data_IF_801297994225
#
_entry.id   IF_801297994225
#
_cell.length_a   1.000
_cell.length_b   1.000
_cell.length_c   1.000
_cell.angle_alpha   90.00
_cell.angle_beta   90.00
_cell.angle_gamma   90.00
#
_symmetry.space_group_name_H-M   'P 1'
#
loop_
_entity.id
_entity.type
_entity.pdbx_description
1 polymer ?
#
# COMPACT_ATOMS: atom_id res chain seq x y z
N UNK A 1 25.85 19.73 -9.24
CA UNK A 1 25.09 19.70 -8.99
C UNK A 1 24.91 19.09 -7.38
N UNK A 2 23.94 20.24 -6.47
CA UNK A 2 23.86 19.02 -5.19
C UNK A 2 23.00 18.05 -5.49
N UNK A 3 23.26 17.07 -4.66
CA UNK A 3 22.57 15.46 -4.44
C UNK A 3 21.96 15.49 -3.53
N UNK A 4 21.19 14.47 -3.37
CA UNK A 4 20.25 14.19 -2.16
C UNK A 4 20.89 13.63 -0.73
N UNK A 5 22.26 12.68 -1.07
CA UNK A 5 23.44 12.29 -0.07
C UNK A 5 23.63 13.31 0.39
N UNK A 6 23.78 14.77 -0.20
CA UNK A 6 24.55 15.84 0.31
C UNK A 6 23.74 16.29 1.18
N UNK A 7 22.30 16.63 1.47
CA UNK A 7 21.19 17.19 2.17
C UNK A 7 21.03 15.99 3.53
N UNK A 8 21.12 14.89 3.04
CA UNK A 8 20.68 13.41 3.99
C UNK A 8 22.08 13.41 5.28
N UNK A 9 23.47 13.80 4.62
CA UNK A 9 24.44 13.34 5.46
C UNK A 9 23.97 15.11 6.36
N UNK A 10 24.24 16.05 5.90
CA UNK A 10 24.14 17.84 6.66
C UNK A 10 22.86 17.70 7.86
N UNK A 11 21.48 16.93 7.39
CA UNK A 11 20.68 16.41 8.14
C UNK A 11 21.05 15.49 9.72
N UNK A 12 21.96 14.54 9.16
CA UNK A 12 22.50 13.42 10.01
C UNK A 12 23.38 14.28 11.04
N UNK A 13 24.03 15.24 11.01
CA UNK A 13 25.52 16.04 11.52
C UNK A 13 24.55 17.14 12.53
N UNK A 14 23.61 17.50 11.90
CA UNK A 14 22.93 18.36 12.79
C UNK A 14 21.22 18.03 13.63
N UNK A 15 21.38 16.59 14.16
CA UNK A 15 20.67 15.31 14.57
C UNK A 15 19.14 15.80 14.40
N UNK A 16 18.86 15.04 13.76
CA UNK A 16 17.97 15.18 13.12
C UNK A 16 16.42 15.04 14.26
N UNK A 17 16.55 14.14 15.38
CA UNK A 17 15.95 14.43 16.20
C UNK A 17 15.71 15.22 17.44
N UNK A 18 16.33 16.33 16.80
CA UNK A 18 16.09 17.29 17.73
C UNK A 18 14.85 18.49 17.39
N UNK A 19 14.14 18.12 16.04
CA UNK A 19 12.96 19.13 15.51
C UNK A 19 12.24 17.84 15.15
N UNK A 20 10.78 17.99 15.15
CA UNK A 20 9.50 16.85 14.46
C UNK A 20 10.23 17.52 12.83
N UNK A 21 10.20 18.60 12.40
CA UNK A 21 10.50 18.86 11.09
C UNK A 21 11.56 18.18 10.35
N UNK A 22 12.93 18.20 11.17
CA UNK A 22 14.10 17.81 10.86
C UNK A 22 14.31 16.26 10.42
N UNK A 23 13.52 15.72 11.76
CA UNK A 23 13.49 14.47 11.45
C UNK A 23 12.09 13.56 10.26
N UNK A 24 10.88 14.03 9.96
CA UNK A 24 9.99 14.19 9.16
C UNK A 24 10.70 14.24 7.52
N UNK A 25 11.93 14.93 7.36
CA UNK A 25 12.34 15.47 6.13
C UNK A 25 13.25 14.68 5.91
N UNK A 26 14.21 13.91 7.03
CA UNK A 26 15.62 12.93 6.93
C UNK A 26 14.86 11.43 6.78
N UNK A 27 13.76 11.33 7.43
CA UNK A 27 13.25 10.06 7.70
C UNK A 27 12.48 9.67 5.94
N UNK A 28 12.04 10.98 5.75
CA UNK A 28 11.07 10.79 4.05
C UNK A 28 12.19 10.64 2.89
N UNK A 29 13.52 11.27 3.18
CA UNK A 29 14.86 11.51 2.33
C UNK A 29 15.31 9.47 2.39
N UNK A 30 15.60 9.06 3.63
CA UNK A 30 16.24 8.00 3.91
C UNK A 30 14.87 6.83 3.50
N UNK A 31 13.94 6.87 3.40
CA UNK A 31 12.67 5.70 2.49
C UNK A 31 12.57 6.17 1.54
N UNK A 32 12.71 7.15 1.30
CA UNK A 32 11.95 7.27 -0.69
C UNK A 32 13.13 7.87 -1.60
N UNK A 33 14.15 8.11 -1.13
CA UNK A 33 15.22 8.81 -2.27
C UNK A 33 16.93 7.86 -2.06
N UNK A 34 17.19 7.65 -3.43
CA UNK A 34 18.81 7.10 -3.35
C UNK A 34 19.78 8.41 -3.01
N UNK A 35 20.99 8.35 -2.60
CA UNK A 35 22.01 9.28 -2.39
C UNK A 35 22.44 10.22 -3.86
N UNK A 36 22.01 9.58 -4.99
CA UNK A 36 22.89 9.72 -5.97
C UNK A 36 21.92 10.87 -6.45
N UNK A 37 20.28 10.72 -6.41
CA UNK A 37 19.43 11.64 -6.80
C UNK A 37 19.63 13.16 -6.72
N UNK A 38 19.59 13.97 -7.85
CA UNK A 38 19.77 15.00 -7.72
C UNK A 38 18.38 16.04 -6.93
N UNK A 39 18.99 16.99 -5.89
CA UNK A 39 18.30 17.97 -5.00
C UNK A 39 18.19 18.74 -6.02
N UNK A 40 16.19 18.50 -5.98
CA UNK A 40 15.85 19.53 -7.38
C UNK A 40 14.48 20.10 -6.47
N UNK A 41 14.12 21.21 -7.21
CA UNK A 41 12.89 21.69 -6.30
C UNK A 41 11.29 20.70 -6.62
N UNK A 42 11.73 19.99 -7.71
CA UNK A 42 10.24 18.87 -7.80
C UNK A 42 10.15 17.57 -6.36
N UNK A 43 11.57 17.51 -5.90
CA UNK A 43 12.24 17.07 -4.39
C UNK A 43 11.13 17.60 -2.76
N UNK A 44 11.31 19.00 -2.93
CA UNK A 44 10.75 19.47 -2.47
C UNK A 44 9.55 19.82 -1.73
N UNK A 45 8.75 19.98 -3.43
CA UNK A 45 7.52 19.98 -3.30
C UNK A 45 7.00 18.64 -3.23
N UNK A 46 7.24 17.59 -3.72
CA UNK A 46 6.92 16.03 -2.96
C UNK A 46 6.37 16.37 -1.69
N UNK A 47 7.49 16.29 -0.91
CA UNK A 47 7.79 16.55 0.32
C UNK A 47 6.51 17.47 1.28
N UNK A 48 6.42 18.32 0.62
CA UNK A 48 5.30 19.49 0.72
C UNK A 48 3.86 19.07 0.76
N UNK A 49 3.72 18.63 -0.08
CA UNK A 49 2.39 17.89 -0.27
C UNK A 49 2.01 16.73 0.49
N UNK A 50 3.19 15.69 0.74
CA UNK A 50 3.05 14.68 1.35
C UNK A 50 2.94 15.03 2.82
N UNK A 51 3.24 15.69 3.43
CA UNK A 51 3.27 16.49 4.76
C UNK A 51 2.20 17.20 4.53
N UNK A 52 1.55 18.40 4.02
CA UNK A 52 0.56 19.17 3.95
C UNK A 52 -0.79 17.72 3.91
N UNK A 53 -0.74 16.70 2.97
CA UNK A 53 -1.72 15.59 3.81
C UNK A 53 -1.91 15.27 4.97
N UNK A 54 -0.84 15.85 5.78
CA UNK A 54 -1.07 15.26 7.48
C UNK A 54 -1.47 16.25 8.02
N UNK A 55 -2.82 16.17 9.00
CA UNK A 55 -3.74 17.10 9.67
C UNK A 55 -2.62 18.04 10.71
N UNK A 56 -1.56 17.11 11.03
CA UNK A 56 -0.36 17.80 12.14
C UNK A 56 0.51 18.70 11.23
N UNK A 57 0.81 18.37 9.94
CA UNK A 57 1.51 19.62 9.48
C UNK A 57 0.76 20.74 8.53
N UNK A 58 0.01 20.41 8.51
CA UNK A 58 -1.30 21.30 7.95
C UNK A 58 -1.87 22.44 9.17
N UNK A 59 -2.08 21.79 9.80
CA UNK A 59 -2.27 23.04 11.06
C UNK A 59 -0.89 24.02 11.68
N UNK A 60 0.29 23.18 11.75
CA UNK A 60 1.51 24.14 11.67
C UNK A 60 2.40 24.47 10.86
N UNK A 61 1.49 24.87 9.90
CA UNK A 61 2.33 24.58 8.14
C UNK A 61 3.67 26.17 8.46
N UNK A 62 3.17 27.01 9.40
CA UNK A 62 4.19 28.24 9.18
C UNK A 62 5.24 28.11 10.08
N UNK A 63 5.30 26.66 10.92
CA UNK A 63 6.32 26.32 11.78
C UNK A 63 7.65 25.07 11.19
N UNK A 64 6.80 24.51 10.01
CA UNK A 64 7.23 23.76 9.29
C UNK A 64 8.02 24.58 8.06
N UNK A 65 7.69 25.46 7.54
CA UNK A 65 8.66 26.53 6.54
C UNK A 65 9.37 27.29 6.80
N UNK A 66 9.11 27.87 8.31
CA UNK A 66 10.32 28.80 9.17
C UNK A 66 11.33 27.45 9.25
N UNK A 67 11.10 26.55 9.58
CA UNK A 67 12.16 25.57 9.93
C UNK A 67 12.79 25.29 8.44
N UNK A 68 12.33 24.73 7.70
CA UNK A 68 12.77 24.24 6.23
C UNK A 68 13.67 25.13 5.84
N UNK A 69 13.07 26.34 5.75
CA UNK A 69 14.05 27.61 5.45
C UNK A 69 14.81 27.69 5.77
N UNK A 70 14.69 27.78 7.38
CA UNK A 70 16.53 27.83 7.97
C UNK A 70 17.65 26.73 7.59
N UNK A 71 17.13 25.14 7.82
CA UNK A 71 17.73 24.12 7.23
C UNK A 71 18.10 24.22 5.98
N UNK A 72 17.52 24.67 4.75
CA UNK A 72 18.28 24.78 3.86
C UNK A 72 19.02 25.97 3.53
N UNK A 73 18.77 27.54 3.81
CA UNK A 73 19.93 28.66 3.95
C UNK A 73 21.19 27.93 4.67
N UNK A 74 21.12 27.07 6.07
CA UNK A 74 22.02 26.72 6.50
C UNK A 74 23.15 25.32 5.91
N UNK A 75 22.08 24.65 5.47
CA UNK A 75 22.44 23.87 4.02
C UNK A 75 23.09 24.96 2.85
N UNK A 76 22.56 25.63 2.28
CA UNK A 76 23.48 26.11 1.33
C UNK A 76 24.50 27.37 1.37
N UNK A 77 24.68 27.51 2.56
CA UNK A 77 25.79 28.20 3.03
C UNK A 77 27.21 27.29 3.56
N UNK A 78 26.99 25.93 3.31
CA UNK A 78 28.07 25.04 3.01
C UNK A 78 28.50 24.37 1.76
N UNK A 79 27.85 24.71 0.66
CA UNK A 79 28.34 24.38 -1.03
C UNK A 79 28.58 25.74 -1.86
N UNK A 80 29.02 25.60 -2.38
CA UNK A 80 29.37 26.72 -3.83
C UNK A 80 28.39 26.98 -4.70
N UNK A 81 27.54 25.32 -4.83
CA UNK A 81 26.43 25.25 -5.46
C UNK A 81 25.32 25.73 -4.74
N UNK A 82 24.07 26.38 -4.62
CA UNK A 82 23.59 26.85 -4.12
C UNK A 82 21.66 26.11 -5.04
N UNK A 83 21.04 25.41 -3.83
CA UNK A 83 19.65 25.89 -3.98
C UNK A 83 18.91 27.28 -4.25
N UNK A 84 18.32 27.62 -5.21
CA UNK A 84 17.28 28.67 -5.54
C UNK A 84 16.35 28.40 -4.54
N UNK A 85 16.12 28.97 -3.51
CA UNK A 85 15.37 28.93 -2.39
C UNK A 85 13.95 29.92 -3.13
N UNK A 86 14.23 30.93 -3.48
CA UNK A 86 13.14 31.53 -4.08
C UNK A 86 12.30 31.32 -5.27
N UNK A 87 12.96 30.18 -5.54
CA UNK A 87 12.46 29.35 -6.97
C UNK A 87 10.99 28.31 -6.05
N UNK A 88 11.47 27.86 -4.83
CA UNK A 88 10.31 26.70 -4.00
C UNK A 88 9.85 27.19 -3.12
N UNK A 89 7.99 27.33 -3.46
CA UNK A 89 6.97 28.19 -2.68
C UNK A 89 6.78 26.46 -1.90
N UNK A 90 6.96 27.20 -0.11
CA UNK A 90 6.94 27.08 1.09
C UNK A 90 5.37 26.70 1.26
N UNK A 91 5.56 25.62 2.68
CA UNK A 91 4.24 24.68 3.12
C UNK A 91 3.36 25.78 3.43
N UNK A 92 3.74 27.15 3.92
CA UNK A 92 2.80 27.96 4.66
C UNK A 92 2.21 29.25 3.51
N UNK A 93 3.02 29.19 2.26
CA UNK A 93 2.57 29.68 0.45
C UNK A 93 1.55 28.78 -0.21
N UNK A 94 1.61 27.31 0.42
CA UNK A 94 0.57 26.52 -0.61
C UNK A 94 -0.98 26.87 0.18
N UNK A 95 -1.87 27.16 -0.63
CA UNK A 95 -3.11 27.56 -0.74
C UNK A 95 -3.81 25.68 -0.67
N UNK A 96 -4.51 24.97 0.59
CA UNK A 96 -5.24 23.74 0.43
C UNK A 96 -6.63 24.19 0.51
N UNK A 97 -7.19 23.08 0.07
CA UNK A 97 -8.54 23.39 -0.32
C UNK A 97 -9.23 21.94 -0.24
N UNK A 98 -10.30 21.99 0.68
CA UNK A 98 -11.22 20.62 0.27
C UNK A 98 -12.35 20.74 -0.11
N UNK A 99 -12.94 19.57 -1.30
CA UNK A 99 -14.13 19.38 -1.84
C UNK A 99 -14.92 18.51 -1.06
N UNK A 100 -15.70 18.89 0.09
CA UNK A 100 -16.70 17.84 0.41
C UNK A 100 -17.50 17.42 0.23
N UNK A 101 -18.39 17.86 -0.96
CA UNK A 101 -19.24 17.30 -2.02
C UNK A 101 -18.87 16.46 -2.79
N UNK A 102 -18.92 14.77 -2.62
CA UNK A 102 -18.40 13.94 -3.29
C UNK A 102 -18.90 14.50 -4.91
N UNK A 103 -19.22 14.65 -5.21
CA UNK A 103 -19.82 14.13 -6.71
C UNK A 103 -18.82 16.04 -7.19
N UNK A 104 -19.11 16.57 -6.73
CA UNK A 104 -18.25 17.74 -7.01
C UNK A 104 -16.67 17.64 -7.04
N UNK A 105 -16.31 17.08 -6.05
CA UNK A 105 -14.84 15.99 -5.98
C UNK A 105 -14.58 15.19 -7.00
N UNK A 106 -15.25 14.53 -7.37
CA UNK A 106 -15.49 13.47 -8.15
C UNK A 106 -15.19 14.18 -9.94
N UNK A 107 -16.14 15.15 -10.25
CA UNK A 107 -16.24 16.11 -11.41
C UNK A 107 -15.20 16.96 -11.76
N UNK A 108 -13.97 17.34 -10.60
CA UNK A 108 -13.10 18.07 -10.18
C UNK A 108 -11.89 17.12 -11.04
N UNK A 109 -12.23 16.21 -10.04
CA UNK A 109 -10.84 14.91 -10.08
C UNK A 109 -10.96 14.22 -11.74
N UNK A 110 -12.03 13.65 -12.60
CA UNK A 110 -12.79 13.84 -13.58
C UNK A 110 -11.83 14.59 -14.38
N UNK A 111 -11.95 16.18 -14.64
CA UNK A 111 -11.91 17.15 -15.33
C UNK A 111 -9.95 17.44 -15.31
N UNK A 112 -9.31 17.10 -14.12
CA UNK A 112 -8.28 16.72 -13.93
C UNK A 112 -7.25 15.88 -14.82
N UNK A 113 -7.82 15.18 -14.42
CA UNK A 113 -7.25 13.10 -15.14
C UNK A 113 -7.47 13.78 -16.72
N UNK A 114 -8.40 14.26 -17.38
CA UNK A 114 -8.42 14.61 -18.67
C UNK A 114 -7.15 15.65 -19.09
N UNK A 115 -6.94 16.37 -18.32
CA UNK A 115 -6.12 17.59 -18.51
C UNK A 115 -4.99 17.34 -18.66
N UNK A 116 -4.46 15.84 -18.12
CA UNK A 116 -2.95 15.12 -18.12
C UNK A 116 -2.84 14.61 -20.04
N UNK A 117 -3.80 14.49 -19.88
CA UNK A 117 -4.21 13.87 -21.76
C UNK A 117 -4.35 14.53 -22.79
N UNK A 118 -3.13 14.44 -23.82
CA UNK A 118 -3.18 15.39 -24.97
C UNK A 118 -3.89 14.68 -25.90
N UNK A 119 -4.39 13.39 -26.14
CA UNK A 119 -4.79 12.91 -26.63
C UNK A 119 -6.00 11.58 -26.66
N UNK A 120 -7.15 10.67 -27.32
CA UNK A 120 -8.15 10.04 -26.66
C UNK A 120 -7.79 9.09 -25.53
N UNK A 121 -8.24 9.41 -24.42
CA UNK A 121 -7.58 8.84 -23.58
C UNK A 121 -9.18 9.02 -22.57
N UNK A 122 -9.08 7.25 -22.52
CA UNK A 122 -10.38 7.01 -21.62
C UNK A 122 -10.15 7.20 -20.17
N UNK A 123 -10.80 8.17 -19.41
CA UNK A 123 -10.97 8.40 -18.15
C UNK A 123 -11.85 8.05 -17.41
N UNK A 124 -11.79 7.53 -15.74
CA UNK A 124 -12.79 7.00 -15.18
C UNK A 124 -12.11 7.64 -14.12
N UNK A 125 -13.77 8.06 -12.76
CA UNK A 125 -13.22 8.21 -11.14
C UNK A 125 -14.46 7.38 -10.43
N UNK A 126 -13.43 6.42 -9.70
CA UNK A 126 -14.54 6.01 -8.81
C UNK A 126 -14.44 6.69 -7.79
N UNK A 127 -15.29 6.06 -6.45
CA UNK A 127 -15.12 6.39 -5.00
C UNK A 127 -14.53 4.92 -4.34
N UNK A 128 -13.70 4.44 -3.89
CA UNK A 128 -12.92 3.17 -3.06
C UNK A 128 -13.47 4.08 -1.64
N UNK A 129 -14.35 3.35 -0.60
CA UNK A 129 -14.23 3.57 0.62
C UNK A 129 -14.21 4.95 0.68
N UNK A 130 -13.55 5.74 1.37
CA UNK A 130 -13.21 7.09 1.59
C UNK A 130 -11.93 7.70 0.65
N UNK A 131 -11.65 7.64 -0.34
CA UNK A 131 -10.29 7.18 -1.04
C UNK A 131 -11.30 7.72 -2.54
N UNK A 132 -10.39 8.91 -4.00
CA UNK A 132 -10.81 8.40 -5.31
C UNK A 132 -10.01 7.42 -5.52
N UNK A 133 -10.15 6.85 -6.44
CA UNK A 133 -9.21 5.85 -7.84
C UNK A 133 -9.88 6.56 -9.22
N UNK A 134 -9.16 7.11 -9.77
CA UNK A 134 -8.67 7.88 -10.74
C UNK A 134 -8.17 6.58 -12.31
N UNK A 135 -8.76 6.55 -12.86
CA UNK A 135 -8.14 5.43 -14.07
C UNK A 135 -7.84 6.41 -15.47
N UNK A 136 -6.80 6.26 -15.80
CA UNK A 136 -6.48 6.85 -17.57
C UNK A 136 -5.70 5.63 -18.21
N UNK A 137 -6.67 5.60 -19.57
CA UNK A 137 -6.29 4.59 -20.62
C UNK A 137 -5.88 5.06 -21.78
N UNK A 138 -4.68 5.01 -21.87
CA UNK A 138 -3.93 5.39 -23.27
C UNK A 138 -4.06 4.70 -24.59
N UNK A 139 -4.12 5.42 -25.49
CA UNK A 139 -3.97 4.88 -27.03
C UNK A 139 -3.71 3.50 -26.99
N UNK A 140 -2.46 3.01 -26.32
CA UNK A 140 -1.90 1.87 -26.27
C UNK A 140 -2.23 0.58 -25.22
N UNK A 141 -3.53 1.05 -24.58
CA UNK A 141 -4.18 0.01 -24.01
C UNK A 141 -3.15 0.21 -22.22
N UNK A 142 -2.53 1.05 -22.41
CA UNK A 142 -1.71 0.83 -20.63
C UNK A 142 -2.22 1.91 -19.80
N UNK A 143 -2.28 1.45 -18.81
CA UNK A 143 -3.57 1.79 -17.43
C UNK A 143 -2.74 2.22 -16.26
N UNK A 144 -3.37 4.18 -16.10
CA UNK A 144 -2.74 4.61 -15.18
C UNK A 144 -3.37 4.48 -14.11
N UNK A 145 -3.30 3.98 -13.02
CA UNK A 145 -4.72 4.20 -12.01
C UNK A 145 -3.90 5.03 -10.39
N UNK A 146 -4.62 6.22 -10.72
CA UNK A 146 -4.27 7.06 -9.36
C UNK A 146 -5.16 7.40 -8.32
N UNK A 147 -4.43 7.01 -6.76
CA UNK A 147 -4.78 7.15 -5.76
C UNK A 147 -5.41 8.78 -5.50
N UNK A 148 -6.16 9.46 -5.67
CA UNK A 148 -6.92 10.54 -5.21
C UNK A 148 -7.38 11.19 -4.19
N UNK A 149 -7.44 12.03 -3.35
CA UNK A 149 -8.36 12.48 -2.18
C UNK A 149 -8.85 13.74 -2.43
N UNK A 150 -9.57 14.40 -1.38
CA UNK A 150 -10.69 15.27 -1.65
C UNK A 150 -10.17 16.54 -1.45
N UNK A 151 -8.50 16.87 -1.04
CA UNK A 151 -7.63 18.05 -0.83
C UNK A 151 -7.02 18.13 -2.30
N UNK A 152 -6.72 19.65 -2.42
CA UNK A 152 -6.42 20.10 -3.50
C UNK A 152 -5.64 21.29 -3.92
N UNK A 153 -4.63 21.94 -4.48
CA UNK A 153 -3.72 22.87 -4.78
C UNK A 153 -4.23 23.78 -5.37
N UNK A 154 -3.45 25.30 -5.86
CA UNK A 154 -3.86 25.82 -7.63
C UNK A 154 -2.48 25.92 -7.73
N UNK A 155 -2.19 25.02 -8.44
CA UNK A 155 -0.73 24.60 -9.93
C UNK A 155 -1.70 25.51 -10.83
N UNK A 156 -0.30 26.58 -11.79
CA UNK A 156 -0.22 26.60 -12.74
C UNK A 156 -1.96 27.61 -13.23
N UNK A 157 -2.59 28.31 -12.17
CA UNK A 157 -3.67 28.86 -12.41
C UNK A 157 -4.87 27.78 -12.76
N UNK A 158 -4.60 26.22 -12.30
CA UNK A 158 -5.33 25.22 -12.45
C UNK A 158 -5.62 24.66 -11.36
N UNK A 159 -6.77 24.07 -10.63
CA UNK A 159 -6.79 23.23 -9.66
C UNK A 159 -6.46 21.69 -9.76
N UNK A 160 -4.99 21.62 -8.75
CA UNK A 160 -4.74 19.89 -9.20
C UNK A 160 -4.80 19.46 -7.78
N UNK A 161 -5.29 18.42 -7.19
CA UNK A 161 -5.31 16.93 -5.85
C UNK A 161 -3.93 17.83 -5.72
N UNK A 162 -3.59 18.04 -4.24
CA UNK A 162 -2.61 17.90 -3.15
C UNK A 162 -1.19 16.95 -3.69
N UNK A 163 -1.82 15.94 -3.75
CA UNK A 163 -1.13 15.08 -4.15
C UNK A 163 -1.33 13.81 -5.46
N UNK A 164 -0.49 14.23 -6.39
CA UNK A 164 -0.41 13.63 -7.74
C UNK A 164 0.51 12.54 -8.26
N UNK A 165 1.08 11.99 -7.33
CA UNK A 165 2.20 11.01 -7.45
C UNK A 165 2.44 9.38 -6.75
N UNK A 166 0.60 9.63 -6.23
CA UNK A 166 0.61 7.88 -6.51
C UNK A 166 -0.39 7.12 -6.95
N UNK A 167 0.62 7.31 -8.07
CA UNK A 167 -0.17 6.60 -9.27
C UNK A 167 0.91 5.29 -9.68
N UNK A 168 -0.05 4.43 -9.97
CA UNK A 168 0.37 2.87 -10.10
C UNK A 168 0.22 2.84 -12.05
N UNK A 169 0.92 2.25 -12.40
CA UNK A 169 0.75 1.79 -14.05
C UNK A 169 1.05 0.68 -14.40
N UNK A 170 0.13 -0.08 -15.27
CA UNK A 170 0.31 -0.92 -15.96
C UNK A 170 -0.13 -1.57 -17.48
N UNK A 171 0.58 -2.46 -17.91
CA UNK A 171 0.45 -2.49 -19.14
C UNK A 171 -0.66 -2.87 -20.10
N UNK A 172 -0.91 -3.37 -21.08
CA UNK A 172 -2.14 -3.67 -21.78
C UNK A 172 -2.29 -4.95 -21.71
N UNK A 173 -1.32 -5.90 -20.40
CA UNK A 173 -2.05 -7.17 -20.25
C UNK A 173 -2.28 -6.91 -18.53
N UNK A 174 -2.34 -5.43 -17.79
CA UNK A 174 -3.04 -4.95 -16.88
C UNK A 174 -1.89 -5.98 -15.46
N UNK A 175 -0.60 -6.08 -16.19
CA UNK A 175 0.76 -6.03 -15.34
C UNK A 175 1.14 -4.63 -14.92
N UNK A 176 1.70 -4.85 -13.39
CA UNK A 176 2.35 -3.33 -13.28
C UNK A 176 3.62 -3.36 -13.96
N UNK A 177 4.11 -2.31 -13.92
CA UNK A 177 4.71 -1.70 -15.18
C UNK A 177 6.34 -2.03 -14.66
N UNK A 178 7.27 -2.62 -14.86
CA UNK A 178 8.67 -3.16 -14.85
C UNK A 178 9.14 -1.85 -14.36
N UNK A 179 10.44 -2.27 -13.13
CA UNK A 179 11.14 -1.08 -13.35
C UNK A 179 10.97 0.27 -12.81
N UNK A 180 9.52 0.40 -12.74
CA UNK A 180 8.95 1.45 -12.89
C UNK A 180 8.94 2.11 -11.03
N UNK A 181 9.48 3.03 -10.18
CA UNK A 181 9.07 3.28 -8.75
C UNK A 181 7.67 3.97 -8.90
N UNK A 182 7.01 3.06 -8.05
CA UNK A 182 5.50 3.62 -7.15
C UNK A 182 5.63 4.31 -6.34
N UNK A 183 4.30 5.22 -6.19
CA UNK A 183 4.00 5.16 -4.60
C UNK A 183 2.67 5.22 -4.26
N UNK A 184 2.39 4.52 -2.79
CA UNK A 184 0.76 4.31 -2.77
C UNK A 184 0.90 4.40 -1.68
N UNK A 185 -0.67 4.52 -0.81
CA UNK A 185 -1.24 4.72 0.23
C UNK A 185 -1.75 3.06 0.58
N UNK A 186 -1.33 2.49 1.41
CA UNK A 186 -1.76 1.14 1.65
C UNK A 186 -3.18 1.30 3.03
N UNK A 187 -3.01 2.23 3.84
CA UNK A 187 -4.04 2.31 4.74
C UNK A 187 -3.80 3.96 4.98
N UNK A 188 -4.34 4.18 5.68
CA UNK A 188 -4.46 5.44 6.40
C UNK A 188 -3.41 5.98 7.13
N UNK A 189 -2.46 7.19 6.48
CA UNK A 189 -1.21 7.43 7.30
C UNK A 189 -0.09 6.07 6.71
N UNK A 190 -0.22 5.23 6.13
CA UNK A 190 0.95 4.52 5.38
C UNK A 190 1.11 4.48 4.10
N UNK A 191 2.75 5.20 3.83
CA UNK A 191 2.61 5.32 2.37
C UNK A 191 3.82 4.27 1.91
N UNK A 192 3.66 3.24 1.23
CA UNK A 192 4.96 2.64 0.54
C UNK A 192 5.41 3.12 -0.86
N UNK A 193 6.80 3.21 -1.09
CA UNK A 193 7.73 3.41 -2.12
C UNK A 193 7.99 2.16 -2.52
N UNK A 194 7.94 1.47 -3.85
CA UNK A 194 8.16 -0.04 -4.57
C UNK A 194 8.06 0.26 -5.63
N UNK A 195 9.17 -0.91 -6.25
CA UNK A 195 9.62 -1.16 -7.19
C UNK A 195 9.54 -2.97 -7.47
N UNK A 196 8.56 -2.96 -8.96
CA UNK A 196 8.86 -4.61 -9.15
C UNK A 196 9.93 -4.68 -10.58
N UNK A 197 10.57 -5.77 -9.91
CA UNK A 197 11.91 -6.50 -11.27
C UNK A 197 11.71 -7.68 -11.03
N UNK A 198 11.78 -7.92 -12.39
CA UNK A 198 11.67 -9.80 -12.27
C UNK A 198 10.42 -10.18 -11.29
N UNK A 199 9.36 -9.77 -11.30
CA UNK A 199 8.20 -10.52 -10.28
C UNK A 199 8.58 -10.17 -8.80
N UNK A 200 9.56 -10.03 -8.76
CA UNK A 200 10.02 -9.41 -7.09
C UNK A 200 9.98 -8.05 -6.88
N UNK A 201 9.62 -8.07 -5.35
CA UNK A 201 9.37 -6.54 -5.26
C UNK A 201 10.28 -6.10 -4.26
N UNK A 202 10.91 -4.66 -3.86
CA UNK A 202 11.84 -3.98 -3.07
C UNK A 202 11.10 -2.72 -3.01
N UNK A 203 10.98 -2.69 -1.84
CA UNK A 203 10.52 -0.86 -1.64
C UNK A 203 10.49 -1.05 -0.05
N UNK A 204 9.57 -0.02 0.88
CA UNK A 204 9.44 0.70 2.09
C UNK A 204 8.35 1.23 2.72
N UNK A 205 7.83 0.54 3.68
CA UNK A 205 6.68 1.48 3.95
C UNK A 205 7.33 1.89 5.18
N UNK A 206 6.24 3.69 5.20
CA UNK A 206 6.41 4.09 6.26
C UNK A 206 5.14 4.67 6.74
N UNK A 207 5.26 5.17 8.27
CA UNK A 207 4.43 5.83 9.13
C UNK A 207 3.64 7.07 9.32
N UNK A 208 2.70 8.03 9.67
CA UNK A 208 2.32 8.85 9.83
C UNK A 208 3.12 10.66 9.16
N UNK A 209 2.93 11.30 9.95
CA UNK A 209 3.28 12.60 9.58
C UNK A 209 4.92 12.70 9.84
N UNK A 210 5.32 11.52 10.12
CA UNK A 210 7.24 11.77 10.80
C UNK A 210 7.68 10.54 9.65
N UNK A 211 7.02 10.14 9.01
CA UNK A 211 7.57 9.34 8.26
C UNK A 211 7.76 7.84 8.58
N UNK A 212 7.94 7.35 9.71
CA UNK A 212 8.79 6.86 10.33
C UNK A 212 9.12 5.47 9.79
N UNK A 213 9.82 5.01 9.35
CA UNK A 213 9.99 3.30 8.85
C UNK A 213 10.00 2.54 9.96
N UNK A 214 8.44 1.36 8.57
CA UNK A 214 8.16 0.28 9.31
C UNK A 214 8.35 -0.85 9.30
N UNK A 215 9.09 -0.92 7.66
CA UNK A 215 9.18 -2.02 6.72
C UNK A 215 9.90 -1.50 5.86
N UNK A 216 10.79 -2.65 5.58
CA UNK A 216 11.40 -2.49 4.80
C UNK A 216 11.68 -3.96 3.75
N UNK A 217 11.84 -4.04 2.52
CA UNK A 217 11.58 -5.44 1.78
C UNK A 217 12.23 -5.07 0.40
N UNK A 218 13.11 -6.41 0.56
CA UNK A 218 13.84 -6.64 -1.33
C UNK A 218 13.22 -8.33 -1.76
N UNK A 219 13.42 -7.66 -2.56
CA UNK A 219 13.87 -9.17 -3.61
C UNK A 219 12.22 -10.11 -3.09
N UNK A 220 11.02 -9.51 -2.64
CA UNK A 220 9.80 -10.84 -2.10
C UNK A 220 8.93 -10.69 -3.39
N UNK A 221 8.47 -11.42 -3.55
CA UNK A 221 7.04 -11.66 -4.38
C UNK A 221 5.67 -10.86 -3.59
N UNK A 222 4.98 -9.98 -4.26
CA UNK A 222 3.89 -9.23 -4.34
C UNK A 222 3.24 -10.03 -2.92
N UNK A 223 2.52 -11.46 -2.95
CA UNK A 223 1.71 -12.15 -2.27
C UNK A 223 2.86 -12.13 -0.55
N UNK A 224 4.10 -12.06 -0.41
CA UNK A 224 4.53 -12.07 0.86
C UNK A 224 5.09 -10.53 1.36
N UNK A 225 3.90 -9.71 1.19
CA UNK A 225 4.24 -8.60 1.48
C UNK A 225 2.41 -8.31 1.77
N UNK A 226 1.57 -8.79 2.20
CA UNK A 226 -0.15 -8.56 2.81
C UNK A 226 -0.25 -7.37 2.89
N UNK A 227 0.58 -6.43 3.28
CA UNK A 227 0.39 -5.07 3.62
C UNK A 227 0.41 -3.98 2.21
N UNK A 228 1.07 -4.69 1.16
CA UNK A 228 1.01 -4.24 -0.47
C UNK A 228 0.20 -5.18 -1.12
N UNK A 229 -0.15 -6.42 -1.06
CA UNK A 229 -1.11 -7.27 -1.48
C UNK A 229 -2.49 -6.98 -1.64
N UNK A 230 -2.95 -6.77 -0.54
CA UNK A 230 -4.38 -6.60 -0.38
C UNK A 230 -4.69 -5.08 -1.11
N UNK A 231 -4.20 -4.33 -0.62
CA UNK A 231 -4.81 -2.63 -0.92
C UNK A 231 -4.66 -2.27 -2.95
N UNK A 232 -3.50 -3.51 -3.73
CA UNK A 232 -3.38 -3.80 -4.72
C UNK A 232 -4.40 -4.19 -5.72
N UNK A 233 -4.75 -5.24 -4.81
CA UNK A 233 -5.94 -6.15 -5.36
C UNK A 233 -7.63 -5.52 -5.02
N UNK A 234 -7.56 -4.97 -4.02
CA UNK A 234 -8.47 -3.75 -3.84
C UNK A 234 -8.61 -3.03 -5.22
N UNK A 235 -7.95 -2.18 -5.13
CA UNK A 235 -8.06 -1.33 -6.86
C UNK A 235 -8.03 -2.15 -8.28
N UNK A 236 -7.43 -3.17 -8.00
CA UNK A 236 -7.43 -3.91 -9.35
C UNK A 236 -9.11 -4.46 -9.72
N UNK A 237 -9.77 -4.41 -8.40
CA UNK A 237 -11.02 -5.22 -8.52
C UNK A 237 -12.07 -3.62 -9.56
N UNK A 238 -11.86 -2.86 -9.75
CA UNK A 238 -12.35 -1.68 -10.62
C UNK A 238 -12.16 -1.68 -12.23
N UNK A 239 -11.29 -2.68 -12.82
CA UNK A 239 -10.71 -3.02 -14.30
C UNK A 239 -9.96 -4.56 -14.34
N UNK A 240 -10.04 -5.79 -13.91
CA UNK A 240 -9.52 -6.86 -13.68
C UNK A 240 -10.95 -7.39 -13.11
N UNK A 241 -11.74 -8.27 -14.04
CA UNK A 241 -12.91 -9.02 -13.92
C UNK A 241 -12.53 -10.44 -13.01
N UNK A 242 -13.38 -10.59 -12.16
CA UNK A 242 -13.00 -11.83 -11.31
C UNK A 242 -12.58 -13.21 -12.06
N UNK A 243 -13.39 -13.53 -12.84
CA UNK A 243 -13.03 -14.67 -13.81
C UNK A 243 -11.55 -14.36 -14.62
N UNK A 244 -10.78 -13.24 -15.07
CA UNK A 244 -9.90 -13.15 -15.14
C UNK A 244 -8.51 -13.31 -14.27
N UNK A 245 -9.05 -12.67 -12.94
CA UNK A 245 -8.24 -12.62 -11.55
C UNK A 245 -7.41 -13.99 -11.58
N UNK A 246 -6.11 -14.27 -11.83
CA UNK A 246 -5.61 -15.73 -11.14
C UNK A 246 -5.87 -15.97 -10.23
N UNK A 247 -5.73 -14.74 -8.93
CA UNK A 247 -5.53 -14.92 -7.29
C UNK A 247 -7.26 -15.62 -7.66
N UNK A 248 -8.18 -14.95 -8.02
CA UNK A 248 -9.64 -15.73 -7.50
C UNK A 248 -9.87 -16.81 -8.12
N UNK A 249 -9.16 -17.17 -9.51
CA UNK A 249 -9.24 -18.69 -10.01
C UNK A 249 -8.90 -19.49 -9.20
N UNK A 250 -7.87 -19.47 -8.37
CA UNK A 250 -7.03 -20.26 -7.85
C UNK A 250 -7.28 -20.49 -6.37
N UNK A 251 -7.98 -19.26 -5.86
CA UNK A 251 -8.61 -19.25 -4.38
C UNK A 251 -9.73 -20.24 -5.01
N UNK A 252 -10.81 -20.19 -5.85
CA UNK A 252 -11.87 -20.72 -5.89
C UNK A 252 -11.96 -22.24 -6.05
N UNK A 253 -10.71 -22.32 -7.32
CA UNK A 253 -10.08 -23.57 -6.95
C UNK A 253 -9.79 -25.03 -6.14
N UNK A 254 -8.79 -24.10 -5.82
CA UNK A 254 -8.61 -24.93 -4.24
C UNK A 254 -9.64 -24.75 -3.17
N UNK A 255 -10.64 -23.70 -3.07
CA UNK A 255 -11.67 -24.32 -2.16
C UNK A 255 -12.38 -25.55 -2.81
N UNK A 256 -12.68 -25.31 -4.25
CA UNK A 256 -13.68 -26.74 -4.68
C UNK A 256 -13.16 -27.59 -4.41
N UNK A 257 -11.68 -27.91 -4.96
CA UNK A 257 -10.92 -29.19 -4.95
C UNK A 257 -11.08 -29.96 -3.51
N UNK A 258 -10.93 -29.18 -2.50
CA UNK A 258 -11.31 -29.19 -1.08
C UNK A 258 -12.69 -29.48 -0.83
N UNK A 259 -13.85 -29.20 -1.53
CA UNK A 259 -15.04 -29.24 -1.26
C UNK A 259 -15.17 -30.90 -1.60
N UNK A 260 -14.87 -31.44 -3.09
CA UNK A 260 -14.67 -31.98 -3.92
C UNK A 260 -14.02 -33.73 -3.46
N UNK A 261 -13.23 -33.75 -1.94
CA UNK A 261 -12.69 -34.88 -1.88
C UNK A 261 -11.73 -34.91 -2.28
N UNK A 262 -11.06 -34.29 -3.66
CA UNK A 262 -10.09 -34.15 -4.42
C UNK A 262 -8.64 -33.86 -3.55
N UNK A 263 -8.53 -34.58 -2.64
CA UNK A 263 -7.06 -34.63 -1.66
C UNK A 263 -6.98 -36.19 -1.09
N UNK A 264 -5.36 -36.00 -0.46
CA UNK A 264 -5.12 -37.44 0.51
C UNK A 264 -5.44 -36.90 1.67
N UNK A 265 -6.21 -37.46 2.31
CA UNK A 265 -6.60 -37.50 3.60
C UNK A 265 -5.36 -38.17 4.50
N UNK A 266 -4.58 -37.25 4.68
CA UNK A 266 -3.43 -37.85 5.79
C UNK A 266 -2.40 -36.93 6.01
N UNK A 267 -2.79 -35.87 7.60
CA UNK A 267 -1.39 -35.36 8.02
C UNK A 267 -2.04 -34.03 8.45
N UNK A 268 -1.43 -34.10 9.74
CA UNK A 268 -1.72 -32.66 10.35
C UNK A 268 -1.28 -31.51 9.50
N UNK A 269 -0.50 -31.83 8.78
CA UNK A 269 -0.14 -30.45 7.31
C UNK A 269 -1.37 -29.86 6.52
N UNK A 270 -2.23 -31.02 6.84
CA UNK A 270 -3.85 -30.54 5.76
C UNK A 270 -4.34 -29.98 6.31
N UNK A 271 -4.41 -29.87 7.66
CA UNK A 271 -5.59 -29.04 8.56
C UNK A 271 -4.72 -27.46 8.64
N UNK A 272 -3.56 -27.27 8.61
CA UNK A 272 -2.78 -26.05 8.85
C UNK A 272 -2.29 -25.29 7.41
N UNK A 273 -3.27 -26.70 6.29
CA UNK A 273 -3.03 -26.18 4.94
C UNK A 273 -4.65 -25.15 4.40
N UNK A 274 -5.21 -26.18 5.13
CA UNK A 274 -6.97 -25.49 4.89
C UNK A 274 -7.54 -24.41 5.89
N UNK A 275 -6.74 -24.27 7.16
CA UNK A 275 -7.02 -22.92 7.90
C UNK A 275 -6.37 -21.67 7.52
N UNK A 276 -5.28 -21.87 6.41
CA UNK A 276 -4.38 -21.18 6.19
C UNK A 276 -4.98 -20.58 4.87
N UNK A 277 -5.80 -21.62 3.86
CA UNK A 277 -6.14 -20.92 2.73
C UNK A 277 -7.61 -20.63 3.45
N UNK A 278 -8.38 -20.88 4.33
CA UNK A 278 -9.78 -20.21 4.71
C UNK A 278 -9.16 -18.64 5.32
N UNK A 279 -8.22 -18.12 5.72
CA UNK A 279 -7.73 -17.22 6.43
C UNK A 279 -7.93 -16.03 5.01
N UNK A 280 -7.30 -16.73 4.40
CA UNK A 280 -6.73 -16.01 3.12
C UNK A 280 -7.77 -15.76 2.10
N UNK A 281 -8.80 -16.63 2.22
CA UNK A 281 -10.11 -16.62 1.45
C UNK A 281 -10.95 -15.45 1.76
N UNK A 282 -11.02 -15.64 3.75
CA UNK A 282 -11.78 -14.49 4.47
C UNK A 282 -11.25 -12.96 4.57
N UNK A 283 -10.18 -13.15 4.04
CA UNK A 283 -9.19 -11.62 3.94
C UNK A 283 -10.05 -11.45 2.38
N UNK A 284 -9.92 -12.34 1.40
CA UNK A 284 -9.80 -11.90 -0.10
C UNK A 284 -11.73 -11.65 -0.52
N UNK A 285 -12.24 -12.12 0.38
CA UNK A 285 -14.06 -11.99 0.49
C UNK A 285 -14.28 -10.30 1.29
N UNK A 286 -13.77 -10.83 2.17
CA UNK A 286 -13.40 -9.21 3.06
C UNK A 286 -13.08 -7.78 2.40
N UNK A 287 -11.88 -7.92 1.79
CA UNK A 287 -11.22 -6.74 1.56
C UNK A 287 -10.87 -6.82 -0.25
N UNK A 288 -11.54 -7.39 -0.80
CA UNK A 288 -11.53 -7.53 -2.28
C UNK A 288 -12.93 -8.05 -3.08
N UNK A 289 -13.24 -9.16 -2.74
CA UNK A 289 -14.58 -9.82 -3.01
C UNK A 289 -15.97 -9.62 -2.43
N UNK A 290 -16.08 -8.28 -2.23
CA UNK A 290 -16.86 -8.14 -0.85
C UNK A 290 -18.70 -8.23 -1.44
N UNK A 291 -19.21 -9.33 -0.87
CA UNK A 291 -20.74 -9.56 -1.50
C UNK A 291 -20.65 -10.56 -2.59
N UNK A 292 -19.28 -11.24 -2.51
CA UNK A 292 -19.15 -12.73 -3.55
C UNK A 292 -19.79 -13.70 -2.99
N UNK A 293 -21.07 -14.17 -3.37
CA UNK A 293 -21.98 -16.08 -2.70
C UNK A 293 -21.48 -16.86 -2.84
N UNK A 294 -20.40 -16.68 -3.59
CA UNK A 294 -19.93 -18.07 -4.37
C UNK A 294 -18.87 -18.66 -3.72
N UNK A 295 -17.69 -17.34 -3.37
CA UNK A 295 -17.17 -17.81 -2.43
C UNK A 295 -17.31 -17.77 -1.08
N UNK A 296 -18.27 -17.10 -0.53
CA UNK A 296 -18.91 -17.56 0.82
C UNK A 296 -19.43 -18.80 0.83
N UNK A 297 -19.77 -19.32 -0.07
CA UNK A 297 -20.59 -20.67 -0.06
C UNK A 297 -19.49 -21.61 0.04
N UNK A 298 -18.37 -21.75 -0.39
CA UNK A 298 -17.22 -22.27 -0.99
C UNK A 298 -16.56 -22.43 0.59
N UNK A 299 -16.59 -21.17 1.10
CA UNK A 299 -15.43 -20.76 2.49
C UNK A 299 -16.49 -21.98 3.74
N UNK A 300 -17.58 -21.84 3.44
CA UNK A 300 -18.78 -22.29 4.89
C UNK A 300 -18.70 -23.83 4.76
N UNK A 301 -18.60 -24.07 3.14
CA UNK A 301 -18.26 -26.30 2.91
C UNK A 301 -16.73 -26.29 3.41
N UNK A 302 -16.06 -25.72 3.07
CA UNK A 302 -14.67 -25.73 3.45
C UNK A 302 -14.47 -25.73 5.36
N UNK A 303 -14.96 -24.63 5.80
CA UNK A 303 -15.35 -24.90 7.48
C UNK A 303 -16.04 -26.09 7.65
N UNK A 304 -16.67 -26.41 7.21
CA UNK A 304 -17.66 -27.60 7.98
C UNK A 304 -16.72 -28.44 7.83
N UNK A 305 -16.09 -28.72 6.67
CA UNK A 305 -15.20 -30.52 6.54
C UNK A 305 -14.12 -30.18 7.80
N UNK A 306 -13.64 -28.90 7.63
CA UNK A 306 -12.75 -28.69 8.63
C UNK A 306 -12.92 -29.48 10.53
N UNK A 307 -14.12 -28.64 10.55
CA UNK A 307 -14.69 -28.98 12.29
C UNK A 307 -15.42 -30.47 11.91
N UNK A 308 -15.65 -30.87 11.23
CA UNK A 308 -16.29 -32.51 11.11
C UNK A 308 -15.02 -33.80 11.37
N UNK A 309 -13.50 -32.90 10.61
CA UNK A 309 -12.83 -33.57 10.76
C UNK A 309 -12.18 -33.81 12.64
N UNK A 310 -11.98 -32.49 12.74
CA UNK A 310 -11.79 -32.06 14.88
C UNK A 310 -12.48 -32.84 15.15
N UNK A 311 -13.71 -33.07 14.96
CA UNK A 311 -15.41 -34.12 15.92
C UNK A 311 -14.41 -35.82 16.00
N UNK A 312 -14.28 -35.99 14.71
CA UNK A 312 -13.74 -37.62 14.20
C UNK A 312 -12.89 -37.75 15.51
N UNK A 313 -11.68 -36.99 15.15
CA UNK A 313 -10.11 -37.19 15.73
C UNK A 313 -10.49 -37.31 17.74
N UNK A 314 -11.89 -36.34 18.20
CA UNK A 314 -12.27 -36.51 19.45
C UNK A 314 -12.46 -37.62 20.21
N UNK A 315 -13.47 -38.44 19.06
CA UNK A 315 -13.82 -40.08 19.21
C UNK A 315 -13.05 -40.73 18.91
N UNK A 316 -11.75 -40.74 18.82
CA UNK A 316 -11.02 -41.98 18.82
C UNK A 316 -9.76 -42.03 19.88
N UNK A 317 -10.07 -41.20 20.97
CA UNK A 317 -9.80 -41.56 22.27
C UNK A 317 -10.56 -42.11 23.03
N UNK A 318 -9.96 -43.97 22.93
CA UNK A 318 -10.73 -44.68 23.57
C UNK A 318 -10.08 -44.81 24.80
N UNK A 319 -10.91 -44.72 25.92
CA UNK A 319 -10.62 -44.52 27.49
C UNK A 319 -10.16 -45.64 28.00
N UNK A 320 -8.62 -45.00 28.21
CA UNK A 320 -7.78 -46.13 29.01
C UNK A 320 -8.50 -47.15 29.97
N UNK A 321 -8.86 -48.23 29.69
CA UNK A 321 -9.16 -49.05 31.15
C UNK A 321 -8.33 -49.28 31.56
N UNK A 322 -8.85 -48.94 33.02
CA UNK A 322 -7.89 -48.89 34.06
C UNK A 322 -7.41 -50.62 34.17
N UNK A 323 -6.18 -50.77 34.24
CA UNK A 323 -5.48 -52.41 34.90
C UNK A 323 -6.13 -52.45 36.22
N UNK A 324 -7.45 -53.15 36.31
CA UNK A 324 -7.74 -53.45 37.87
C UNK A 324 -6.13 -54.27 37.82
N UNK A 325 -6.05 -54.51 39.64
CA UNK A 325 -4.33 -55.09 39.65
C UNK A 325 -4.63 -56.49 40.31
N UNK A 326 -3.93 -57.53 39.43
CA UNK A 326 -3.93 -58.67 39.86
C UNK A 326 -3.81 -58.98 41.40
N UNK A 327 -4.47 -59.57 42.12
CA UNK A 327 -3.77 -60.38 43.44
C UNK A 327 -3.31 -61.73 43.35
N UNK A 328 -1.87 -61.51 43.58
CA UNK A 328 -1.11 -62.66 43.72
C UNK A 328 -1.87 -63.11 44.42
N UNK A 329 -2.49 -64.37 44.36
CA UNK A 329 -2.84 -65.35 45.14
C UNK A 329 -1.59 -66.68 45.34
N UNK A 330 -0.36 -66.72 45.84
CA UNK A 330 0.31 -68.09 46.04
C UNK A 330 1.03 -67.62 47.08
N UNK A 331 1.68 -68.70 48.24
CA UNK A 331 1.65 -69.63 48.44
C UNK A 331 0.98 -70.22 50.13
N UNK A 332 0.87 -71.43 50.59
CA UNK A 332 1.56 -72.00 51.39
C UNK A 332 0.67 -72.50 52.63
#
# INVERSE_FOLDING_TARGET
>A
MLKIGHLLKFLSEINPHTSPVKLALFNFIKAFYTPDEVLTKAFFESFFCHTLDYSHWYANKTHLSHELLIILKNFNGLFQNKLDLSAITFPDQIQVFEIDQQKNCQDVLFKYLQSLSSSKIQVKVCLDQKKFLGFSLDENGKLSVFQLDKKFIIRNSQLEPLRNDLCLKYTPQLELENEQMFFFEISPHHLIKFKIKNEKVSGVITRGYMFQKVQEFTDLKIHEIPRLFWPLKRAEQFFITRESDPFYSDLVKKLTDISQGIWEKNSESWQKYMSILLSQSDSALENVYIGDKRLEELILNVRSILLSEKSEVCQNIQPLKPKMPQRNLELG
#
